data_IF_791491502842
#
_entry.id   IF_791491502842
#
_cell.length_a   1.000
_cell.length_b   1.000
_cell.length_c   1.000
_cell.angle_alpha   90.00
_cell.angle_beta   90.00
_cell.angle_gamma   90.00
#
_symmetry.space_group_name_H-M   'P 1'
#
loop_
_entity.id
_entity.type
_entity.pdbx_description
1 polymer ?
#
# COMPACT_ATOMS: atom_id res chain seq x y z
N UNK A 1 -1.55 20.65 62.98
CA UNK A 1 -1.28 22.09 63.17
C UNK A 1 -2.69 22.51 63.82
N UNK A 2 -3.31 22.81 64.88
CA UNK A 2 -4.25 23.31 65.20
C UNK A 2 -3.73 24.86 64.70
N UNK A 3 -4.12 25.17 63.75
CA UNK A 3 -4.29 26.83 63.36
C UNK A 3 -4.79 27.82 64.51
N UNK A 4 -4.19 28.57 65.15
CA UNK A 4 -5.02 29.39 66.30
C UNK A 4 -6.08 29.90 65.45
N UNK A 5 -7.19 29.63 65.50
CA UNK A 5 -7.99 30.73 64.72
C UNK A 5 -8.17 32.25 65.10
N UNK A 6 -7.85 32.87 66.45
CA UNK A 6 -7.33 33.67 66.74
C UNK A 6 -6.44 34.84 65.59
N UNK A 7 -5.55 34.11 64.68
CA UNK A 7 -4.17 34.83 64.12
C UNK A 7 -4.72 34.77 62.41
N UNK A 8 -5.95 33.88 62.26
CA UNK A 8 -6.74 34.21 61.01
C UNK A 8 -7.38 35.20 60.44
N UNK A 9 -6.26 35.68 59.48
CA UNK A 9 -7.12 37.21 59.12
C UNK A 9 -8.20 37.52 58.57
N UNK A 10 -8.79 36.43 57.52
CA UNK A 10 -10.48 36.64 57.54
C UNK A 10 -11.44 36.05 59.00
N UNK A 11 -11.11 35.44 59.93
CA UNK A 11 -11.64 35.70 61.41
C UNK A 11 -11.69 36.81 61.94
N UNK A 12 -10.36 37.52 61.84
CA UNK A 12 -10.10 39.11 62.26
C UNK A 12 -11.40 39.73 61.79
N UNK A 13 -11.50 39.96 59.91
CA UNK A 13 -11.93 40.39 59.32
C UNK A 13 -13.76 40.60 59.48
N UNK A 14 -14.43 39.14 59.98
CA UNK A 14 -16.32 39.16 60.10
C UNK A 14 -15.90 39.15 61.76
N UNK A 15 -15.32 39.09 62.59
CA UNK A 15 -15.39 39.83 63.76
C UNK A 15 -15.58 41.15 64.19
N UNK A 16 -14.58 41.96 63.21
CA UNK A 16 -14.97 43.67 63.15
C UNK A 16 -16.38 43.91 62.38
N UNK A 17 -16.48 43.23 61.63
CA UNK A 17 -18.17 43.91 60.55
C UNK A 17 -19.33 43.46 61.50
N UNK A 18 -19.18 42.06 62.38
CA UNK A 18 -19.88 41.61 63.54
C UNK A 18 -20.26 42.63 64.76
N UNK A 19 -18.77 43.26 65.21
CA UNK A 19 -18.65 44.21 65.98
C UNK A 19 -19.49 45.47 66.04
N UNK A 20 -19.03 45.97 64.65
CA UNK A 20 -19.51 47.34 63.83
C UNK A 20 -21.13 46.97 63.66
N UNK A 21 -22.05 46.16 63.36
CA UNK A 21 -23.53 46.07 63.09
C UNK A 21 -24.12 45.95 64.39
N UNK A 22 -23.03 45.29 65.74
CA UNK A 22 -23.80 45.51 67.28
C UNK A 22 -23.71 46.84 67.88
N UNK A 23 -22.26 47.47 67.46
CA UNK A 23 -22.14 48.96 67.96
C UNK A 23 -23.15 50.01 67.50
N UNK A 24 -23.87 49.78 65.76
CA UNK A 24 -25.58 50.49 65.24
C UNK A 24 -26.17 50.51 65.93
N UNK A 25 -26.49 49.18 67.24
CA UNK A 25 -27.71 49.15 68.22
C UNK A 25 -27.39 49.87 69.61
N UNK A 26 -26.33 50.96 69.79
CA UNK A 26 -26.28 51.64 71.25
C UNK A 26 -26.30 50.45 72.31
N UNK A 27 -26.15 49.30 72.19
CA UNK A 27 -25.85 48.38 72.67
C UNK A 27 -24.72 47.52 73.10
N UNK A 28 -23.27 47.85 73.75
CA UNK A 28 -22.54 48.16 74.79
C UNK A 28 -21.06 48.48 75.01
N UNK A 29 -20.91 48.58 76.23
CA UNK A 29 -19.72 49.45 76.74
C UNK A 29 -18.51 48.01 76.57
N UNK A 30 -17.68 48.29 76.38
CA UNK A 30 -16.32 47.44 75.73
C UNK A 30 -15.97 46.05 76.92
N UNK A 31 -17.11 45.07 76.84
CA UNK A 31 -16.86 44.25 77.52
C UNK A 31 -16.30 43.15 76.77
N UNK A 32 -15.50 41.92 76.88
CA UNK A 32 -14.76 40.99 76.43
C UNK A 32 -16.07 40.15 75.84
N UNK A 33 -16.00 39.73 74.61
CA UNK A 33 -17.56 39.14 74.12
C UNK A 33 -17.73 37.85 75.24
N UNK A 34 -18.79 37.51 75.56
CA UNK A 34 -19.33 36.63 76.63
C UNK A 34 -19.16 35.09 75.49
N UNK A 35 -18.83 34.16 76.37
CA UNK A 35 -18.08 32.73 75.93
C UNK A 35 -19.49 31.98 74.85
N UNK A 36 -20.45 32.76 74.65
CA UNK A 36 -21.51 32.95 73.82
C UNK A 36 -21.59 33.24 72.55
N UNK A 37 -21.09 34.35 72.46
CA UNK A 37 -20.81 35.22 70.82
C UNK A 37 -19.92 34.67 70.07
N UNK A 38 -18.86 33.40 70.52
CA UNK A 38 -17.60 33.04 70.20
C UNK A 38 -18.56 31.63 69.56
N UNK A 39 -19.60 31.47 70.55
CA UNK A 39 -20.41 30.05 70.28
C UNK A 39 -21.47 29.96 68.59
N UNK A 40 -21.89 31.37 68.91
CA UNK A 40 -23.34 31.49 67.75
C UNK A 40 -22.26 31.41 66.60
N UNK A 41 -21.10 32.21 66.20
CA UNK A 41 -20.10 32.74 65.38
C UNK A 41 -19.80 30.71 64.72
N UNK A 42 -18.74 30.40 65.77
CA UNK A 42 -18.33 29.07 65.49
C UNK A 42 -19.86 28.09 65.14
N UNK A 43 -20.74 28.46 65.61
CA UNK A 43 -21.97 27.52 65.04
C UNK A 43 -22.66 28.02 63.55
N UNK A 44 -22.99 29.54 63.27
CA UNK A 44 -22.71 30.01 61.65
C UNK A 44 -21.80 29.57 61.34
N UNK A 45 -20.56 29.94 61.22
CA UNK A 45 -19.25 29.33 60.46
C UNK A 45 -19.69 27.74 59.93
N UNK A 46 -20.02 26.66 61.36
CA UNK A 46 -20.42 25.13 60.66
C UNK A 46 -21.75 25.07 60.21
N UNK A 47 -22.18 26.11 60.22
CA UNK A 47 -23.52 25.65 59.11
C UNK A 47 -23.30 26.45 58.00
N UNK A 48 -22.42 27.17 57.55
CA UNK A 48 -22.27 27.70 56.13
C UNK A 48 -21.42 26.20 55.23
N UNK A 49 -22.09 25.30 54.69
CA UNK A 49 -21.57 24.29 54.63
C UNK A 49 -21.29 24.59 53.08
N UNK A 50 -19.47 24.82 53.03
CA UNK A 50 -19.34 24.65 51.27
C UNK A 50 -20.01 23.78 50.82
N UNK A 51 -20.78 23.30 49.71
CA UNK A 51 -20.94 22.24 49.03
C UNK A 51 -19.84 21.31 48.71
N UNK A 52 -19.74 20.27 49.11
CA UNK A 52 -18.61 19.27 49.17
C UNK A 52 -19.07 19.01 47.25
N UNK A 53 -18.47 20.44 46.51
CA UNK A 53 -18.51 19.62 44.92
C UNK A 53 -17.63 18.69 44.61
N UNK A 54 -17.23 17.53 45.31
CA UNK A 54 -16.45 16.40 44.83
C UNK A 54 -17.41 15.21 44.48
N UNK A 55 -17.41 15.16 42.76
CA UNK A 55 -18.01 14.58 42.19
C UNK A 55 -18.28 13.10 42.49
N UNK A 56 -19.35 12.47 42.34
CA UNK A 56 -19.92 11.32 43.26
C UNK A 56 -19.01 10.03 42.80
N UNK A 57 -18.88 9.08 43.63
CA UNK A 57 -18.32 7.82 43.16
C UNK A 57 -18.71 7.33 41.24
N UNK A 58 -19.70 7.34 41.32
CA UNK A 58 -20.51 7.25 39.79
C UNK A 58 -19.98 8.07 38.91
N UNK A 59 -19.74 9.38 39.11
CA UNK A 59 -19.03 10.27 38.11
C UNK A 59 -17.77 10.58 37.77
N UNK A 60 -17.33 10.12 39.14
CA UNK A 60 -15.69 9.41 38.44
C UNK A 60 -14.94 8.46 38.16
N UNK A 61 -16.39 7.24 37.97
CA UNK A 61 -16.15 6.29 37.60
C UNK A 61 -16.38 6.31 35.94
N UNK A 62 -17.65 7.44 35.65
CA UNK A 62 -18.12 7.92 34.57
C UNK A 62 -17.31 8.76 33.46
N UNK A 63 -16.49 9.35 34.00
CA UNK A 63 -15.12 10.09 33.63
C UNK A 63 -14.35 9.36 33.19
N UNK A 64 -13.46 8.55 33.69
CA UNK A 64 -13.02 7.40 33.95
C UNK A 64 -13.25 6.32 32.52
N UNK A 65 -13.84 5.61 32.23
CA UNK A 65 -14.98 5.39 31.59
C UNK A 65 -14.76 6.26 30.08
N UNK A 66 -15.46 7.37 30.30
CA UNK A 66 -15.33 8.15 29.15
C UNK A 66 -13.90 8.27 28.53
N UNK A 67 -13.35 8.52 29.22
CA UNK A 67 -11.78 9.47 28.93
C UNK A 67 -11.08 8.00 28.41
N UNK A 68 -11.23 7.03 29.23
CA UNK A 68 -10.86 5.34 28.37
C UNK A 68 -11.31 5.28 26.95
N UNK A 69 -12.58 5.41 26.96
CA UNK A 69 -13.30 4.88 25.36
C UNK A 69 -12.56 6.26 24.18
N UNK A 70 -12.50 7.06 24.39
CA UNK A 70 -12.16 8.65 24.07
C UNK A 70 -10.35 8.13 23.78
N UNK A 71 -9.48 7.72 24.25
CA UNK A 71 -8.63 7.30 24.00
C UNK A 71 -8.63 6.22 22.52
N UNK A 72 -9.24 5.31 23.43
CA UNK A 72 -9.01 4.23 22.02
C UNK A 72 -9.97 4.28 21.04
N UNK A 73 -10.79 5.66 20.76
CA UNK A 73 -11.12 5.89 19.54
C UNK A 73 -10.01 6.47 19.05
N UNK A 74 -9.41 7.42 19.77
CA UNK A 74 -8.18 8.16 18.90
C UNK A 74 -7.25 7.06 18.48
N UNK A 75 -6.96 6.46 19.28
CA UNK A 75 -6.05 5.06 18.85
C UNK A 75 -6.31 4.18 17.38
N UNK A 76 -7.92 3.93 17.76
CA UNK A 76 -7.98 3.04 16.63
C UNK A 76 -8.40 4.25 15.64
N UNK A 77 -8.63 5.17 15.46
CA UNK A 77 -8.48 6.57 14.23
C UNK A 77 -7.08 6.65 13.80
N UNK A 78 -6.21 6.29 14.41
CA UNK A 78 -4.57 6.80 13.70
C UNK A 78 -4.16 5.36 13.42
N UNK A 79 -4.47 4.52 14.07
CA UNK A 79 -4.12 3.47 13.68
C UNK A 79 -4.43 2.51 12.45
N UNK A 80 -6.13 2.47 11.74
CA UNK A 80 -6.75 2.14 10.76
C UNK A 80 -6.18 2.81 9.50
N UNK A 81 -5.57 4.43 9.30
CA UNK A 81 -5.15 4.66 8.03
C UNK A 81 -3.78 4.28 7.99
N UNK A 82 -2.95 3.42 8.67
CA UNK A 82 -1.74 2.92 9.26
C UNK A 82 -1.61 1.89 8.43
N UNK A 83 -2.01 1.05 8.84
CA UNK A 83 -2.74 -0.58 8.66
C UNK A 83 -3.09 -0.95 7.27
N UNK A 84 -3.71 0.31 6.62
CA UNK A 84 -4.03 0.01 4.90
C UNK A 84 -2.93 0.43 4.59
N UNK A 85 -1.94 1.80 5.04
CA UNK A 85 -0.90 2.10 4.35
C UNK A 85 0.00 1.24 4.43
N UNK A 86 0.18 0.21 5.21
CA UNK A 86 1.54 -1.00 5.47
C UNK A 86 0.60 -2.22 4.49
N UNK A 87 -0.54 -2.47 4.90
CA UNK A 87 -0.78 -3.84 3.63
C UNK A 87 -0.36 -3.58 2.47
N UNK A 88 -0.56 -2.21 1.99
CA UNK A 88 -0.30 -1.64 0.47
C UNK A 88 0.89 -1.76 -0.06
N UNK A 89 1.94 -1.19 1.22
CA UNK A 89 3.19 -1.01 0.78
C UNK A 89 3.88 -3.29 0.78
N UNK A 90 3.23 -3.54 1.53
CA UNK A 90 3.50 -5.01 1.69
C UNK A 90 3.19 -5.75 0.37
N UNK A 91 1.67 -5.68 -0.25
CA UNK A 91 1.42 -5.90 -1.58
C UNK A 91 2.23 -5.29 -2.85
N UNK A 92 2.72 -4.54 -2.71
CA UNK A 92 3.61 -3.55 -3.41
C UNK A 92 5.15 -4.11 -3.57
N UNK A 93 5.82 -4.80 -2.48
CA UNK A 93 6.78 -5.07 -1.92
C UNK A 93 6.91 -6.95 -2.51
N UNK A 94 5.19 -7.40 -2.79
CA UNK A 94 5.23 -8.90 -2.74
C UNK A 94 5.21 -8.87 -4.39
N UNK A 95 5.01 -8.20 -5.13
CA UNK A 95 4.76 -8.16 -6.74
C UNK A 95 6.00 -7.58 -7.18
N UNK A 96 6.90 -6.52 -6.71
CA UNK A 96 8.01 -6.74 -6.67
C UNK A 96 9.28 -7.73 -6.67
N UNK A 97 8.80 -8.83 -5.54
CA UNK A 97 9.31 -10.44 -5.18
C UNK A 97 8.71 -11.50 -6.49
N UNK A 98 7.63 -11.30 -6.61
CA UNK A 98 6.94 -12.10 -8.09
C UNK A 98 7.84 -11.80 -9.07
N UNK A 99 7.86 -10.48 -9.36
CA UNK A 99 8.57 -10.25 -10.91
C UNK A 99 9.91 -10.82 -10.78
N UNK A 100 10.71 -10.36 -9.69
CA UNK A 100 12.24 -10.89 -9.64
C UNK A 100 12.34 -12.09 -9.66
N UNK A 101 11.20 -13.18 -9.23
CA UNK A 101 11.33 -14.63 -9.00
C UNK A 101 11.20 -14.88 -10.45
N UNK A 102 10.09 -14.17 -11.76
CA UNK A 102 9.33 -14.44 -12.87
C UNK A 102 11.07 -14.26 -13.55
N UNK A 103 11.58 -13.52 -13.55
CA UNK A 103 13.06 -12.79 -13.99
C UNK A 103 13.63 -14.12 -13.96
N UNK A 104 14.06 -14.85 -13.02
CA UNK A 104 14.92 -15.71 -12.36
C UNK A 104 14.34 -17.58 -13.36
N UNK A 105 13.03 -17.28 -13.50
CA UNK A 105 11.95 -18.55 -14.46
C UNK A 105 12.89 -17.54 -15.91
N UNK A 106 12.62 -17.09 -16.16
CA UNK A 106 13.20 -16.88 -18.12
C UNK A 106 14.73 -16.58 -18.05
N UNK A 107 15.52 -16.43 -17.08
CA UNK A 107 16.87 -16.91 -17.32
C UNK A 107 17.23 -18.18 -16.91
N UNK A 108 16.82 -18.70 -16.06
CA UNK A 108 16.90 -20.32 -16.58
C UNK A 108 16.52 -21.54 -17.50
N UNK A 109 15.29 -20.58 -18.02
CA UNK A 109 14.70 -21.46 -19.18
C UNK A 109 15.57 -20.84 -20.46
N UNK A 110 15.64 -19.50 -20.46
CA UNK A 110 17.14 -19.21 -21.58
C UNK A 110 18.08 -19.64 -21.56
N UNK A 111 19.08 -20.04 -20.41
CA UNK A 111 20.52 -20.96 -20.31
C UNK A 111 20.09 -22.06 -20.86
N UNK A 112 18.79 -22.75 -20.94
CA UNK A 112 18.55 -23.72 -21.80
C UNK A 112 18.38 -23.93 -22.95
N UNK A 113 17.41 -22.84 -23.35
CA UNK A 113 16.58 -23.02 -24.76
C UNK A 113 18.13 -22.51 -25.91
N UNK A 114 17.93 -23.45 -26.81
CA UNK A 114 18.43 -23.06 -28.06
C UNK A 114 18.43 -21.34 -28.46
N UNK A 115 19.72 -20.83 -28.43
CA UNK A 115 19.38 -19.46 -28.87
C UNK A 115 18.96 -18.39 -27.87
N UNK A 116 20.03 -19.04 -26.57
CA UNK A 116 19.10 -18.15 -25.33
C UNK A 116 18.10 -17.21 -25.31
N UNK A 117 17.02 -18.01 -25.75
CA UNK A 117 15.69 -17.06 -26.23
C UNK A 117 14.80 -17.37 -24.88
N UNK A 118 14.44 -16.42 -24.29
CA UNK A 118 12.89 -16.03 -23.55
C UNK A 118 11.53 -16.78 -23.83
N UNK A 119 11.02 -17.08 -22.85
CA UNK A 119 10.25 -18.17 -23.02
C UNK A 119 9.06 -17.15 -24.37
N UNK A 120 8.41 -18.50 -24.83
CA UNK A 120 7.45 -17.88 -25.82
C UNK A 120 6.17 -17.24 -25.38
N UNK A 121 5.72 -16.32 -26.37
CA UNK A 121 4.69 -15.06 -26.58
C UNK A 121 3.64 -16.86 -25.97
N UNK A 122 2.32 -16.82 -25.45
CA UNK A 122 1.14 -17.22 -25.60
C UNK A 122 0.83 -17.64 -26.64
N UNK A 123 0.65 -18.85 -27.21
CA UNK A 123 -0.25 -19.36 -28.94
C UNK A 123 -1.35 -18.49 -28.97
N UNK A 124 -2.21 -18.26 -27.72
CA UNK A 124 -3.62 -17.75 -27.70
C UNK A 124 -3.93 -16.22 -27.74
N UNK A 125 -5.12 -16.28 -28.86
CA UNK A 125 -5.94 -15.27 -28.94
C UNK A 125 -5.84 -14.25 -28.26
N UNK A 126 -5.51 -12.82 -27.96
CA UNK A 126 -5.84 -11.84 -27.27
C UNK A 126 -5.58 -12.15 -25.44
N UNK A 127 -3.95 -12.55 -25.84
CA UNK A 127 -3.38 -13.03 -24.58
C UNK A 127 -2.00 -12.57 -24.42
N UNK A 128 -1.67 -11.43 -24.21
CA UNK A 128 -0.23 -11.00 -23.69
C UNK A 128 0.22 -11.40 -22.43
N UNK A 129 1.01 -12.99 -22.35
CA UNK A 129 1.18 -13.45 -21.68
C UNK A 129 2.48 -14.55 -22.28
N UNK A 130 3.35 -15.02 -21.30
CA UNK A 130 4.21 -16.12 -21.58
C UNK A 130 3.73 -17.56 -22.05
N UNK A 131 4.06 -18.42 -22.34
CA UNK A 131 3.46 -19.90 -22.59
C UNK A 131 3.93 -20.46 -21.46
N UNK A 132 2.43 -20.52 -20.30
CA UNK A 132 3.22 -21.37 -18.90
C UNK A 132 3.26 -22.69 -18.89
N UNK A 133 2.93 -23.21 -20.32
CA UNK A 133 2.83 -24.60 -20.49
C UNK A 133 4.61 -25.17 -20.77
N UNK A 134 5.39 -23.79 -21.68
CA UNK A 134 6.67 -24.05 -21.22
C UNK A 134 7.63 -23.82 -20.14
N UNK A 135 7.17 -23.10 -19.05
CA UNK A 135 8.25 -23.19 -18.23
C UNK A 135 7.66 -23.62 -16.78
N UNK A 136 6.34 -24.48 -16.72
CA UNK A 136 5.59 -25.17 -16.04
C UNK A 136 5.18 -26.97 -15.88
N UNK A 137 6.09 -27.84 -15.13
CA UNK A 137 6.62 -26.90 -13.68
C UNK A 137 8.12 -27.37 -13.43
N UNK A 138 8.76 -27.41 -14.95
CA UNK A 138 9.79 -27.30 -14.54
C UNK A 138 11.16 -26.37 -13.62
N UNK A 139 10.80 -24.96 -14.69
CA UNK A 139 11.12 -23.79 -13.86
C UNK A 139 10.49 -22.73 -13.27
N UNK A 140 9.09 -22.92 -13.77
CA UNK A 140 8.03 -22.83 -12.91
C UNK A 140 7.24 -23.41 -11.79
N UNK A 141 7.77 -23.47 -10.56
CA UNK A 141 6.77 -24.60 -9.83
C UNK A 141 5.77 -23.80 -8.68
N UNK A 142 6.16 -22.71 -8.45
CA UNK A 142 5.23 -21.71 -7.56
C UNK A 142 4.21 -21.24 -8.32
N UNK A 143 2.78 -21.41 -8.78
CA UNK A 143 1.26 -20.45 -9.62
C UNK A 143 1.66 -19.47 -8.68
N UNK A 144 1.61 -18.95 -6.89
CA UNK A 144 1.05 -18.20 -6.39
C UNK A 144 1.78 -16.91 -7.43
N UNK A 145 3.14 -16.96 -7.94
CA UNK A 145 4.02 -16.06 -8.39
C UNK A 145 2.99 -15.46 -9.71
N UNK A 146 2.36 -15.85 -10.13
CA UNK A 146 1.83 -15.73 -11.85
C UNK A 146 0.57 -14.67 -11.29
N UNK A 147 0.32 -14.05 -9.88
CA UNK A 147 -1.17 -13.54 -9.34
C UNK A 147 -0.10 -11.88 -9.32
N UNK A 148 -0.54 -10.98 -9.21
CA UNK A 148 0.02 -9.71 -8.68
C UNK A 148 -1.01 -9.81 -7.31
N UNK A 149 -0.68 -9.79 -6.15
CA UNK A 149 -1.28 -9.52 -4.79
C UNK A 149 -1.87 -8.27 -4.70
N UNK A 150 -1.88 -7.52 -6.10
CA UNK A 150 -2.90 -5.96 -4.87
C UNK A 150 -4.09 -6.16 -5.87
N UNK A 151 -4.28 -7.18 -6.86
CA UNK A 151 -5.33 -7.83 -7.66
C UNK A 151 -6.63 -7.95 -6.35
N UNK A 152 -8.01 -7.24 -6.20
CA UNK A 152 -9.19 -7.66 -5.30
C UNK A 152 -9.41 -9.12 -5.28
N UNK A 153 -8.87 -9.49 -6.34
CA UNK A 153 -9.41 -11.41 -6.18
C UNK A 153 -8.20 -12.43 -6.26
N UNK A 154 -6.95 -11.56 -6.00
CA UNK A 154 -6.05 -12.28 -5.90
C UNK A 154 -5.59 -13.64 -5.50
N UNK A 155 -6.42 -14.07 -4.16
CA UNK A 155 -6.63 -15.52 -3.34
C UNK A 155 -7.12 -15.97 -4.11
N UNK A 156 -8.80 -16.12 -4.79
CA UNK A 156 -9.28 -16.81 -5.64
C UNK A 156 -8.22 -17.54 -6.77
N UNK A 157 -7.73 -15.94 -7.22
CA UNK A 157 -6.75 -17.22 -8.80
C UNK A 157 -5.91 -17.88 -8.37
N UNK A 158 -5.28 -17.26 -7.27
CA UNK A 158 -4.39 -18.92 -6.89
C UNK A 158 -4.77 -19.95 -6.63
N UNK A 159 -6.12 -19.98 -6.13
CA UNK A 159 -6.73 -21.15 -5.93
C UNK A 159 -7.20 -21.64 -7.30
N UNK A 160 -7.20 -20.60 -8.05
CA UNK A 160 -8.32 -21.67 -9.58
C UNK A 160 -6.81 -21.94 -10.09
N UNK A 161 -5.70 -21.19 -10.26
CA UNK A 161 -4.52 -21.93 -11.20
C UNK A 161 -4.26 -23.30 -10.18
N UNK A 162 -3.90 -22.82 -9.20
CA UNK A 162 -3.94 -24.45 -8.28
C UNK A 162 -4.73 -25.91 -8.77
N UNK A 163 -6.29 -25.29 -8.66
CA UNK A 163 -7.08 -26.06 -9.47
C UNK A 163 -6.95 -26.54 -10.82
N UNK A 164 -6.55 -26.01 -11.60
CA UNK A 164 -6.67 -25.86 -12.98
C UNK A 164 -5.38 -26.98 -13.32
N UNK A 165 -4.05 -26.17 -12.69
CA UNK A 165 -3.16 -27.40 -12.61
C UNK A 165 -2.64 -28.53 -12.47
N UNK A 166 -4.18 -29.20 -11.29
CA UNK A 166 -4.64 -30.25 -11.31
C UNK A 166 -5.06 -31.04 -11.99
N UNK A 167 -6.31 -30.54 -12.79
CA UNK A 167 -7.15 -31.17 -14.12
C UNK A 167 -6.10 -31.85 -14.92
N UNK A 168 -6.48 -33.05 -15.96
CA UNK A 168 -6.15 -33.60 -16.68
C UNK A 168 -7.33 -34.17 -17.67
N UNK A 169 -7.29 -32.80 -19.32
CA UNK A 169 -5.39 -32.63 -19.52
C UNK A 169 -5.50 -30.90 -18.77
N UNK A 170 -4.74 -30.66 -18.43
CA UNK A 170 -4.39 -29.18 -17.84
C UNK A 170 -4.93 -28.03 -18.84
N UNK A 171 -6.10 -27.11 -18.56
CA UNK A 171 -6.31 -26.31 -19.07
C UNK A 171 -6.02 -25.18 -19.36
N UNK A 172 -4.55 -25.17 -20.14
CA UNK A 172 -3.19 -23.96 -20.24
C UNK A 172 -3.87 -22.67 -20.36
N UNK A 173 -5.30 -22.61 -21.14
CA UNK A 173 -5.79 -21.36 -21.88
C UNK A 173 -6.49 -20.76 -20.97
N UNK A 174 -7.13 -21.18 -19.74
CA UNK A 174 -7.39 -20.80 -18.34
C UNK A 174 -6.47 -20.29 -17.17
N UNK A 175 -5.20 -21.19 -17.23
CA UNK A 175 -4.44 -21.05 -16.85
C UNK A 175 -3.57 -19.45 -16.68
N UNK A 176 -3.17 -19.39 -18.24
CA UNK A 176 -2.38 -18.11 -18.92
C UNK A 176 -3.61 -17.56 -18.83
N UNK A 177 -5.04 -16.77 -19.31
CA UNK A 177 -5.87 -15.85 -19.44
C UNK A 177 -5.72 -15.49 -17.89
N UNK A 178 -5.78 -15.98 -16.89
CA UNK A 178 -5.14 -15.74 -15.48
C UNK A 178 -4.48 -15.16 -15.07
N UNK A 179 -3.16 -15.61 -15.39
CA UNK A 179 -2.14 -14.82 -15.50
C UNK A 179 -1.80 -13.41 -15.92
N UNK A 180 -2.56 -13.57 -17.54
CA UNK A 180 -2.66 -12.22 -17.93
C UNK A 180 -3.16 -10.88 -17.26
N UNK A 181 -4.06 -11.04 -16.36
CA UNK A 181 -4.90 -10.29 -15.46
C UNK A 181 -3.70 -9.48 -14.86
N UNK A 182 -2.55 -10.30 -14.20
CA UNK A 182 -1.63 -10.21 -13.47
C UNK A 182 -0.23 -9.20 -14.03
N UNK A 183 -0.05 -9.87 -15.40
CA UNK A 183 1.26 -9.20 -15.99
C UNK A 183 1.03 -9.19 -17.64
N UNK A 184 1.97 -8.67 -18.16
CA UNK A 184 2.00 -8.17 -19.40
C UNK A 184 3.07 -8.39 -20.36
N UNK A 185 3.15 -9.58 -21.08
CA UNK A 185 4.53 -10.15 -21.62
C UNK A 185 3.89 -10.26 -23.09
N UNK A 186 5.09 -9.74 -23.96
CA UNK A 186 5.19 -9.51 -25.21
C UNK A 186 5.68 -10.67 -26.54
N UNK A 187 6.94 -11.16 -25.59
CA UNK A 187 8.06 -11.69 -26.08
C UNK A 187 8.92 -11.56 -26.83
N UNK A 188 8.70 -9.32 -27.00
CA UNK A 188 9.91 -9.07 -28.11
C UNK A 188 10.21 -7.80 -27.19
N UNK A 189 11.89 -7.61 -27.75
CA UNK A 189 11.96 -6.87 -26.92
C UNK A 189 11.70 -5.14 -27.75
N UNK A 190 11.20 -4.41 -27.23
CA UNK A 190 11.15 -2.85 -27.08
C UNK A 190 10.99 -2.37 -26.25
N UNK A 191 11.67 -0.78 -26.60
CA UNK A 191 11.89 0.19 -26.05
C UNK A 191 11.23 1.22 -26.51
N UNK A 192 10.13 1.82 -26.69
CA UNK A 192 9.43 2.22 -28.18
C UNK A 192 7.80 2.04 -27.99
N UNK A 193 7.13 2.98 -28.23
CA UNK A 193 5.60 2.60 -28.55
C UNK A 193 5.79 2.62 -29.67
N UNK A 194 6.39 2.67 -30.81
CA UNK A 194 6.28 2.31 -32.20
C UNK A 194 6.22 0.82 -31.99
N UNK A 195 7.47 0.44 -31.79
CA UNK A 195 7.97 -1.05 -31.14
C UNK A 195 6.67 -2.08 -30.92
N UNK A 196 5.78 -1.49 -29.77
CA UNK A 196 4.95 -1.81 -28.79
C UNK A 196 3.40 -2.14 -30.01
N UNK A 197 3.59 -0.82 -31.12
CA UNK A 197 2.62 -0.77 -31.80
C UNK A 197 3.08 -1.96 -33.30
N UNK A 198 4.33 -2.12 -34.05
CA UNK A 198 4.45 -2.99 -34.71
C UNK A 198 4.18 -4.48 -34.00
N UNK A 199 4.98 -5.13 -32.50
CA UNK A 199 4.58 -5.71 -32.18
C UNK A 199 3.03 -6.63 -32.50
N UNK A 200 2.35 -5.66 -31.62
CA UNK A 200 0.33 -5.54 -32.07
C UNK A 200 -0.29 -6.01 -32.90
N UNK A 201 0.29 -5.30 -34.15
CA UNK A 201 0.15 -5.26 -35.53
C UNK A 201 -0.14 -6.79 -35.95
N UNK A 202 1.30 -7.38 -35.53
CA UNK A 202 1.67 -8.46 -36.45
C UNK A 202 1.93 -10.11 -35.14
N UNK A 203 1.15 -10.09 -34.35
CA UNK A 203 1.01 -10.65 -32.97
C UNK A 203 0.98 -12.17 -33.33
N UNK A 204 -0.49 -12.20 -34.51
CA UNK A 204 -0.82 -13.33 -35.11
C UNK A 204 0.35 -14.08 -35.92
N UNK A 205 1.42 -13.75 -36.66
CA UNK A 205 2.29 -13.76 -37.35
C UNK A 205 3.37 -14.45 -37.10
N UNK A 206 3.41 -13.19 -35.65
CA UNK A 206 4.92 -13.51 -34.81
C UNK A 206 4.68 -14.69 -33.72
N UNK A 207 3.32 -15.21 -33.56
CA UNK A 207 3.21 -16.76 -32.39
C UNK A 207 3.44 -17.60 -33.48
N UNK A 208 3.49 -17.44 -34.48
CA UNK A 208 3.48 -19.31 -35.41
C UNK A 208 4.57 -18.88 -35.75
N UNK A 209 5.90 -18.44 -35.83
CA UNK A 209 7.41 -18.12 -36.57
C UNK A 209 8.41 -18.90 -35.45
N UNK A 210 9.00 -19.92 -36.25
CA UNK A 210 9.87 -20.16 -35.68
C UNK A 210 11.02 -19.31 -34.85
N UNK A 211 11.37 -19.80 -33.95
CA UNK A 211 11.31 -18.28 -33.07
C UNK A 211 13.29 -17.77 -33.29
N UNK A 212 13.75 -18.32 -34.16
CA UNK A 212 15.10 -17.64 -34.80
C UNK A 212 15.37 -16.64 -35.89
N UNK A 213 14.17 -16.27 -36.49
CA UNK A 213 13.79 -15.35 -37.71
C UNK A 213 13.48 -14.16 -36.71
N UNK A 214 14.46 -12.90 -37.00
CA UNK A 214 14.02 -11.28 -36.83
C UNK A 214 13.03 -11.05 -38.00
N UNK A 215 12.01 -10.26 -37.35
CA UNK A 215 10.30 -10.11 -37.36
C UNK A 215 10.33 -8.86 -38.15
N UNK A 216 10.84 -8.56 -39.45
CA UNK A 216 10.31 -7.21 -40.15
C UNK A 216 8.87 -7.04 -39.88
N UNK A 217 8.73 -5.59 -38.98
CA UNK A 217 7.40 -5.38 -38.04
C UNK A 217 7.29 -4.10 -39.32
N UNK A 218 6.39 -3.90 -40.08
CA UNK A 218 6.38 -2.47 -40.11
C UNK A 218 7.00 -1.85 -40.70
N UNK A 219 8.23 -2.51 -41.53
CA UNK A 219 9.27 -2.09 -42.13
C UNK A 219 10.98 -1.85 -41.51
N UNK A 220 10.73 -2.33 -39.83
CA UNK A 220 11.56 -2.44 -38.90
C UNK A 220 12.02 -4.08 -38.66
N UNK A 221 13.24 -4.28 -37.77
CA UNK A 221 13.03 -5.54 -37.39
C UNK A 221 12.96 -5.41 -35.72
N UNK A 222 12.10 -6.21 -35.47
CA UNK A 222 11.27 -6.06 -34.16
C UNK A 222 12.25 -7.63 -33.26
N UNK A 223 12.67 -7.82 -32.30
CA UNK A 223 13.68 -8.45 -31.97
C UNK A 223 13.23 -9.45 -30.69
N UNK A 224 13.08 -10.38 -30.77
CA UNK A 224 12.60 -11.81 -29.99
C UNK A 224 13.38 -11.56 -28.59
N UNK A 225 12.81 -11.46 -27.82
CA UNK A 225 13.44 -11.42 -26.04
C UNK A 225 14.57 -12.50 -25.88
N UNK A 226 15.86 -12.21 -26.16
CA UNK A 226 16.72 -13.36 -25.42
C UNK A 226 18.11 -12.72 -25.18
N UNK A 227 19.20 -13.91 -24.62
CA UNK A 227 20.38 -13.12 -23.75
C UNK A 227 20.96 -12.39 -25.52
N UNK A 228 21.81 -11.29 -25.07
CA UNK A 228 22.23 -10.68 -25.67
C UNK A 228 21.42 -9.43 -26.86
N UNK A 229 20.36 -9.67 -27.34
CA UNK A 229 19.36 -8.73 -27.60
C UNK A 229 19.70 -6.98 -27.40
N UNK A 230 19.83 -6.79 -26.23
CA UNK A 230 20.44 -4.75 -26.05
C UNK A 230 21.36 -4.53 -26.86
N UNK A 231 22.08 -5.34 -27.69
CA UNK A 231 22.80 -5.23 -28.38
C UNK A 231 22.47 -4.02 -30.00
N UNK A 232 20.98 -4.89 -29.83
CA UNK A 232 20.69 -3.57 -31.26
C UNK A 232 19.98 -2.27 -30.58
N UNK A 233 20.15 -2.00 -29.29
CA UNK A 233 19.38 -0.92 -28.42
C UNK A 233 20.52 0.07 -27.70
N UNK A 234 21.90 -0.42 -28.43
CA UNK A 234 23.04 0.37 -27.76
C UNK A 234 23.50 1.26 -28.86
N UNK A 235 23.34 2.80 -28.32
CA UNK A 235 23.23 3.99 -29.40
C UNK A 235 24.76 4.44 -29.47
N UNK A 236 26.09 4.30 -27.91
CA UNK A 236 27.25 4.57 -28.23
C UNK A 236 28.12 2.98 -27.66
N UNK A 237 28.96 2.86 -28.53
CA UNK A 237 29.32 1.65 -28.69
C UNK A 237 30.84 1.75 -27.77
N UNK A 238 31.24 3.09 -27.86
CA UNK A 238 32.69 3.11 -26.93
C UNK A 238 32.37 3.43 -25.85
N UNK A 239 31.21 3.02 -24.99
CA UNK A 239 30.85 3.29 -23.53
C UNK A 239 30.83 2.02 -23.15
N UNK A 240 31.92 1.00 -22.16
CA UNK A 240 31.87 0.39 -21.56
C UNK A 240 30.74 -0.39 -20.91
N UNK A 241 30.07 0.34 -20.60
CA UNK A 241 28.66 0.34 -19.44
C UNK A 241 27.35 -0.02 -20.59
N UNK A 242 27.71 0.28 -22.11
CA UNK A 242 26.53 0.59 -22.95
C UNK A 242 25.79 -1.14 -22.85
N UNK A 243 26.28 -2.17 -22.89
CA UNK A 243 25.25 -3.38 -22.59
C UNK A 243 24.43 -3.41 -21.19
N UNK A 244 24.86 -3.01 -20.44
CA UNK A 244 24.14 -3.04 -18.73
C UNK A 244 23.09 -2.23 -19.38
N UNK A 245 23.18 -0.74 -19.29
CA UNK A 245 22.55 0.51 -19.58
C UNK A 245 21.32 -0.28 -20.30
N UNK A 246 21.71 -0.85 -21.61
CA UNK A 246 20.41 -1.27 -23.03
C UNK A 246 19.53 -2.11 -21.79
N UNK A 247 20.68 -3.44 -21.13
CA UNK A 247 19.38 -4.43 -20.40
C UNK A 247 18.49 -3.71 -19.68
N UNK A 248 19.57 -2.48 -18.65
CA UNK A 248 18.51 -1.82 -17.58
C UNK A 248 17.22 -0.85 -18.45
N UNK A 249 17.30 -1.05 -19.42
CA UNK A 249 15.67 -0.01 -20.30
C UNK A 249 15.31 -0.91 -20.78
N UNK A 250 15.51 -2.51 -21.19
CA UNK A 250 14.55 -3.13 -21.86
C UNK A 250 13.43 -3.81 -21.13
N UNK A 251 12.01 -3.84 -20.96
CA UNK A 251 11.32 -4.11 -20.11
C UNK A 251 10.44 -5.15 -20.83
N UNK A 252 11.45 -6.42 -19.57
CA UNK A 252 10.74 -8.00 -20.09
C UNK A 252 8.87 -8.25 -19.65
N UNK A 253 8.77 -7.85 -18.35
CA UNK A 253 7.09 -8.59 -18.02
C UNK A 253 6.88 -7.41 -17.07
N UNK A 254 5.69 -6.52 -17.68
CA UNK A 254 4.84 -5.30 -16.94
C UNK A 254 3.92 -5.93 -16.36
N UNK A 255 3.55 -5.59 -14.67
CA UNK A 255 2.67 -5.75 -14.07
C UNK A 255 0.95 -5.20 -14.60
N UNK A 256 0.40 -5.80 -15.11
CA UNK A 256 -0.97 -5.78 -15.83
C UNK A 256 -1.74 -5.11 -14.76
N UNK A 257 -2.40 -3.84 -15.40
CA UNK A 257 -4.14 -3.40 -14.99
C UNK A 257 -4.99 -4.04 -15.32
N UNK A 258 -5.62 -4.68 -13.89
CA UNK A 258 -7.00 -4.92 -14.59
C UNK A 258 -7.94 -3.69 -14.71
N UNK A 259 -7.93 -3.67 -15.78
CA UNK A 259 -9.31 -2.54 -16.20
C UNK A 259 -10.69 -2.27 -16.18
N UNK A 260 -10.92 -3.69 -15.56
CA UNK A 260 -12.32 -3.51 -15.06
C UNK A 260 -12.74 -3.40 -13.89
N UNK A 261 -11.49 -2.52 -12.73
CA UNK A 261 -11.85 -2.53 -11.60
C UNK A 261 -11.71 -0.84 -11.80
N UNK A 262 -12.79 -0.66 -11.58
CA UNK A 262 -13.30 0.97 -11.48
C UNK A 262 -13.48 1.75 -10.03
N UNK A 263 -12.50 1.14 -9.27
CA UNK A 263 -12.17 0.88 -7.78
C UNK A 263 -11.12 1.64 -7.37
N UNK A 264 -10.11 1.55 -8.24
CA UNK A 264 -8.72 2.16 -8.03
C UNK A 264 -7.85 3.10 -8.71
N UNK A 265 -7.68 4.22 -8.41
CA UNK A 265 -6.68 5.27 -9.13
C UNK A 265 -5.26 3.90 -9.56
N UNK A 266 -4.94 3.99 -10.90
CA UNK A 266 -3.98 3.52 -11.68
C UNK A 266 -3.21 4.70 -11.18
N UNK A 267 -2.23 4.10 -10.44
CA UNK A 267 -0.90 4.95 -10.12
C UNK A 267 0.69 5.07 -10.66
N UNK A 268 0.20 3.65 -11.85
CA UNK A 268 1.66 3.02 -12.23
C UNK A 268 1.78 1.87 -12.20
N UNK A 269 2.92 1.10 -12.31
CA UNK A 269 2.89 -0.45 -12.10
C UNK A 269 4.33 -0.89 -12.43
N UNK A 270 4.52 -1.98 -11.76
CA UNK A 270 5.97 -2.55 -11.86
C UNK A 270 6.42 -3.20 -12.77
N UNK A 271 7.90 -3.15 -13.43
CA UNK A 271 8.24 -3.39 -14.70
C UNK A 271 9.74 -3.97 -14.30
N UNK A 272 9.41 -5.39 -14.75
CA UNK A 272 11.02 -6.19 -14.78
C UNK A 272 11.80 -6.14 -15.79
N UNK A 273 12.58 -5.54 -15.93
CA UNK A 273 13.39 -5.31 -17.20
C UNK A 273 14.63 -6.88 -17.19
N UNK A 274 15.55 -6.69 -18.37
CA UNK A 274 15.89 -7.73 -18.70
C UNK A 274 17.26 -7.99 -18.17
N UNK A 275 18.16 -7.13 -17.52
CA UNK A 275 18.97 -7.56 -16.58
C UNK A 275 18.33 -8.34 -15.09
N UNK A 276 17.07 -8.02 -14.97
CA UNK A 276 16.56 -8.48 -13.64
C UNK A 276 16.54 -7.47 -12.68
N UNK A 277 16.28 -6.31 -12.79
CA UNK A 277 16.01 -5.62 -12.29
C UNK A 277 14.15 -5.00 -12.15
N UNK A 278 13.79 -4.50 -11.14
CA UNK A 278 12.44 -4.47 -10.88
C UNK A 278 12.34 -2.98 -10.83
N UNK A 279 11.67 -2.00 -11.84
CA UNK A 279 11.52 -0.60 -10.66
C UNK A 279 10.37 -0.32 -11.12
N UNK A 280 9.64 0.47 -10.50
CA UNK A 280 8.45 0.76 -10.24
C UNK A 280 7.87 2.45 -11.30
N UNK A 281 6.82 2.40 -12.21
CA UNK A 281 7.06 3.40 -13.22
C UNK A 281 5.56 4.39 -13.01
N UNK A 282 5.30 5.31 -12.90
CA UNK A 282 4.24 5.83 -12.70
C UNK A 282 3.59 5.93 -13.91
N UNK A 283 2.12 5.98 -13.82
CA UNK A 283 1.46 6.08 -14.70
C UNK A 283 1.26 7.40 -15.78
N UNK A 284 1.56 7.30 -17.19
CA UNK A 284 2.27 7.93 -18.14
C UNK A 284 3.62 8.90 -17.95
N UNK A 285 4.34 8.54 -17.11
CA UNK A 285 5.38 9.30 -16.17
C UNK A 285 6.94 8.67 -17.65
N UNK A 286 6.79 7.33 -18.05
CA UNK A 286 7.70 6.60 -18.94
C UNK A 286 7.18 5.43 -19.52
N UNK A 287 7.85 5.14 -20.72
CA UNK A 287 7.82 3.64 -21.47
C UNK A 287 8.18 2.58 -20.31
N UNK A 288 7.43 1.46 -20.22
CA UNK A 288 6.45 0.90 -20.96
C UNK A 288 4.98 1.10 -20.05
N UNK A 289 4.45 1.83 -19.08
CA UNK A 289 3.35 2.43 -18.32
C UNK A 289 2.50 3.78 -18.69
N UNK A 290 2.65 3.65 -20.33
CA UNK A 290 2.09 4.86 -21.58
C UNK A 290 0.75 4.38 -21.89
N UNK A 291 -0.59 5.64 -21.65
CA UNK A 291 -1.72 5.47 -22.10
C UNK A 291 -1.59 4.60 -23.71
N UNK A 292 -0.64 5.40 -24.64
CA UNK A 292 -0.50 4.78 -25.80
C UNK A 292 -0.07 3.00 -25.90
N UNK A 293 0.66 2.97 -24.82
CA UNK A 293 0.86 1.38 -24.92
C UNK A 293 -0.38 0.77 -24.28
N UNK A 294 -0.82 0.87 -23.33
CA UNK A 294 -2.13 0.66 -23.08
C UNK A 294 -3.18 0.48 -23.72
N UNK A 295 -4.00 1.31 -24.92
CA UNK A 295 -4.72 1.64 -26.22
C UNK A 295 -4.11 0.01 -26.93
N UNK A 296 -2.87 0.31 -27.51
CA UNK A 296 -2.47 -0.77 -27.99
C UNK A 296 -2.56 -1.99 -27.93
N UNK A 297 -2.12 -2.61 -26.46
CA UNK A 297 -2.27 -3.78 -26.28
C UNK A 297 -3.75 -4.61 -25.55
N UNK A 298 -4.57 -3.35 -25.50
CA UNK A 298 -5.92 -3.73 -25.00
C UNK A 298 -6.84 -3.69 -26.41
N UNK A 299 -6.53 -3.10 -27.07
CA UNK A 299 -7.27 -2.90 -28.55
C UNK A 299 -6.98 -4.69 -29.47
N UNK A 300 -5.92 -5.14 -29.31
CA UNK A 300 -5.44 -6.60 -29.76
C UNK A 300 -5.49 -7.64 -28.44
N UNK A 301 -6.65 -7.83 -27.55
CA UNK A 301 -6.90 -8.55 -26.45
C UNK A 301 -8.63 -8.81 -26.94
#
# INVERSE_FOLDING_TARGET
VRRNLAESSEWQEALVREQHALALLDVLEPEAPSRDLSAAILDRLHKVAVPDQRPSSFQRYAIRLAALAATILIITAAVLPMVSRSREAARRASSTNNLKQLGMVFKMYANESKGEVYPPLSPYEGVWMFDIASVYPKYLSDLSILVNPSLPDAGKLVDELKRLASTQPIDWEAMTRIAARSYTYTGYAADSVEEVRAIAEDRRRMASLDMKSEVDASGKPVYRLREGVERFFISDINNPAASANAQSSIPVLVESVDYKSRQREFTGANVLYMDGHVGFVKENEAFPVLESVREILTQTN
#
